data_IF_167097240338
#
_entry.id   IF_167097240338
#
_cell.length_a   1.000
_cell.length_b   1.000
_cell.length_c   1.000
_cell.angle_alpha   90.00
_cell.angle_beta   90.00
_cell.angle_gamma   90.00
#
_symmetry.space_group_name_H-M   'P 1'
#
loop_
_entity.id
_entity.type
_entity.pdbx_description
1 polymer ?
#
# COMPACT_ATOMS: atom_id res chain seq x y z
N UNK A 1 3.33 2.32 -19.69
CA UNK A 1 4.62 2.73 -19.86
C UNK A 1 5.13 2.69 -18.43
N UNK A 2 5.92 1.34 -17.42
CA UNK A 2 5.73 1.50 -16.07
C UNK A 2 6.53 2.53 -15.92
N UNK A 3 5.73 3.69 -14.91
CA UNK A 3 6.46 4.34 -13.72
C UNK A 3 7.03 3.57 -12.95
N UNK A 4 8.45 3.69 -12.47
CA UNK A 4 9.33 3.38 -11.11
C UNK A 4 8.56 4.04 -10.67
N UNK A 5 8.06 3.78 -9.65
CA UNK A 5 7.28 4.19 -8.04
C UNK A 5 8.34 3.39 -7.08
N UNK A 6 9.33 4.18 -6.48
CA UNK A 6 9.70 3.72 -5.10
C UNK A 6 9.73 5.04 -4.49
N UNK A 7 9.07 4.59 -3.52
CA UNK A 7 8.96 5.43 -2.45
C UNK A 7 8.34 4.19 -1.02
N UNK A 8 9.14 4.82 0.87
CA UNK A 8 8.96 3.71 1.46
C UNK A 8 7.28 3.68 1.82
N UNK A 9 6.49 4.54 1.73
CA UNK A 9 5.26 4.27 1.85
C UNK A 9 4.25 3.85 0.69
N UNK A 10 4.73 3.47 -0.77
CA UNK A 10 4.56 2.71 -1.48
C UNK A 10 4.98 1.08 -2.11
N UNK A 11 3.80 0.39 -1.82
CA UNK A 11 4.48 -0.87 -1.80
C UNK A 11 4.79 -1.35 -3.23
N UNK A 12 6.34 -2.14 -3.01
CA UNK A 12 7.43 -2.10 -4.41
C UNK A 12 6.91 -3.23 -5.43
N UNK A 13 6.46 -2.69 -6.78
CA UNK A 13 6.15 -3.72 -7.77
C UNK A 13 7.37 -3.97 -8.25
N UNK A 14 7.49 -5.45 -8.32
CA UNK A 14 8.21 -5.60 -9.25
C UNK A 14 8.17 -6.39 -10.62
N UNK A 15 6.53 -6.65 -11.11
CA UNK A 15 6.66 -7.27 -12.40
C UNK A 15 5.44 -7.62 -12.97
N UNK A 16 5.13 -8.23 -14.23
CA UNK A 16 4.25 -9.20 -13.95
C UNK A 16 4.48 -10.31 -14.46
N UNK A 17 3.89 -11.48 -14.00
CA UNK A 17 4.25 -12.82 -15.03
C UNK A 17 2.90 -12.97 -15.27
N UNK A 18 2.95 -14.05 -16.47
CA UNK A 18 2.07 -14.09 -17.70
C UNK A 18 2.20 -15.76 -18.15
N UNK A 19 1.13 -16.60 -17.84
CA UNK A 19 1.11 -17.95 -18.51
C UNK A 19 0.16 -17.88 -19.14
N UNK A 20 -0.24 -18.84 -20.16
CA UNK A 20 -1.36 -18.47 -21.39
C UNK A 20 -2.94 -18.25 -20.50
N UNK A 21 -2.82 -18.63 -19.36
CA UNK A 21 -4.40 -18.60 -18.82
C UNK A 21 -4.48 -17.79 -17.66
N UNK A 22 -3.09 -17.01 -17.05
CA UNK A 22 -3.69 -16.35 -16.08
C UNK A 22 -2.39 -15.16 -16.41
N UNK A 23 -2.51 -13.72 -15.51
CA UNK A 23 -1.65 -12.63 -15.90
C UNK A 23 -1.39 -12.22 -13.86
N UNK A 24 -0.47 -12.09 -13.32
CA UNK A 24 -0.64 -12.45 -12.34
C UNK A 24 0.48 -10.71 -11.73
N UNK A 25 0.18 -10.05 -11.03
CA UNK A 25 0.89 -9.21 -10.57
C UNK A 25 1.99 -9.30 -9.63
N UNK A 26 3.31 -9.27 -9.57
CA UNK A 26 4.33 -9.49 -8.56
C UNK A 26 4.75 -8.70 -7.45
N UNK A 27 4.52 -8.63 -6.14
CA UNK A 27 4.70 -7.12 -5.46
C UNK A 27 5.05 -7.65 -4.30
N UNK A 28 5.46 -7.00 -3.35
CA UNK A 28 6.02 -7.14 -1.79
C UNK A 28 4.88 -7.54 -0.82
N UNK A 29 5.05 -8.88 -0.07
CA UNK A 29 4.07 -9.33 0.47
C UNK A 29 3.60 -9.03 1.81
N UNK A 30 2.37 -8.35 1.63
CA UNK A 30 2.19 -7.70 3.20
C UNK A 30 2.35 -8.89 4.58
N UNK A 31 2.54 -8.40 5.71
CA UNK A 31 3.29 -9.31 6.94
C UNK A 31 2.20 -9.54 7.81
N UNK A 32 1.64 -8.09 8.00
CA UNK A 32 0.18 -8.23 8.99
C UNK A 32 -1.06 -8.00 8.29
N UNK A 33 -1.38 -8.39 6.81
CA UNK A 33 -2.62 -7.92 5.70
C UNK A 33 -2.48 -6.35 6.21
N UNK A 34 -4.09 -6.70 5.13
CA UNK A 34 -4.62 -4.87 4.89
C UNK A 34 -5.05 -4.21 5.96
N UNK A 35 -5.15 -3.13 5.93
CA UNK A 35 -5.56 -2.30 7.48
C UNK A 35 -7.36 -2.48 7.31
N UNK A 36 -8.02 -2.99 6.47
CA UNK A 36 -9.12 -3.98 6.58
C UNK A 36 -9.26 -4.97 7.52
N UNK A 37 -8.26 -5.42 6.94
CA UNK A 37 -8.21 -6.79 8.27
C UNK A 37 -8.16 -6.23 9.76
N UNK A 38 -7.08 -5.51 9.88
CA UNK A 38 -6.51 -4.95 11.26
C UNK A 38 -8.15 -4.03 12.12
N UNK A 39 -8.81 -3.38 10.82
CA UNK A 39 -10.07 -2.88 11.54
C UNK A 39 -10.94 -3.63 11.77
N UNK A 40 -10.77 -4.70 11.37
CA UNK A 40 -12.28 -6.01 11.37
C UNK A 40 -11.75 -6.80 12.50
N UNK A 41 -10.63 -7.15 12.98
CA UNK A 41 -10.35 -7.86 13.58
C UNK A 41 -10.37 -6.76 15.59
N UNK A 42 -11.63 -7.55 16.30
CA UNK A 42 -11.70 -7.05 17.58
C UNK A 42 -10.51 -7.22 18.48
N UNK A 43 -10.15 -8.10 18.58
CA UNK A 43 -8.82 -8.49 19.24
C UNK A 43 -7.74 -7.67 18.75
N UNK A 44 -7.22 -7.09 17.69
CA UNK A 44 -6.74 -6.19 17.12
C UNK A 44 -6.63 -4.71 17.50
N UNK A 45 -6.63 -4.29 18.41
CA UNK A 45 -6.94 -2.66 18.29
C UNK A 45 -6.02 -2.13 18.11
N UNK A 46 -5.81 -1.17 17.20
CA UNK A 46 -4.67 0.34 16.78
C UNK A 46 -4.93 1.25 17.51
N UNK A 47 -4.02 1.28 18.37
CA UNK A 47 -3.72 2.87 19.30
C UNK A 47 -3.71 3.38 18.48
N UNK A 48 -3.97 4.83 19.40
CA UNK A 48 -4.12 6.06 18.59
C UNK A 48 -3.00 6.49 17.57
N UNK A 49 -1.67 6.46 18.99
CA UNK A 49 -0.58 6.74 17.84
C UNK A 49 -0.35 5.66 16.72
N UNK A 50 -0.89 4.55 16.56
CA UNK A 50 -0.56 3.35 15.22
C UNK A 50 -1.45 4.05 14.39
N UNK A 51 -2.67 4.35 14.61
CA UNK A 51 -3.61 5.16 13.39
C UNK A 51 -2.95 6.88 12.93
N UNK A 52 -2.59 7.52 13.74
CA UNK A 52 -1.51 8.64 13.45
C UNK A 52 -0.39 8.28 12.46
N UNK A 53 0.45 7.27 12.78
CA UNK A 53 1.39 6.59 11.99
C UNK A 53 0.95 6.62 10.58
N UNK A 54 0.07 5.76 10.63
CA UNK A 54 -0.43 4.60 8.98
C UNK A 54 -1.44 5.74 8.29
N UNK A 55 -1.86 6.80 9.05
CA UNK A 55 -2.42 8.29 8.16
C UNK A 55 -1.31 9.08 7.67
N UNK A 56 -0.58 8.71 8.40
CA UNK A 56 1.21 9.85 8.04
C UNK A 56 1.96 9.49 7.00
N UNK A 57 1.82 8.18 7.27
CA UNK A 57 2.67 7.41 6.03
C UNK A 57 1.76 7.08 4.72
N UNK A 58 0.72 6.81 4.65
CA UNK A 58 -0.77 7.04 3.77
C UNK A 58 -0.41 8.59 2.89
N UNK A 59 -0.51 9.69 3.96
CA UNK A 59 -0.37 11.07 3.45
C UNK A 59 0.61 11.34 2.51
N UNK A 60 1.95 10.68 3.09
CA UNK A 60 3.31 10.48 2.58
C UNK A 60 3.71 10.03 1.26
N UNK A 61 2.96 8.80 1.19
CA UNK A 61 2.64 7.73 -0.16
C UNK A 61 1.77 8.67 -1.27
N UNK A 62 0.91 9.18 -0.83
CA UNK A 62 -0.22 9.81 -1.92
C UNK A 62 0.32 11.29 -2.44
N UNK A 63 1.20 12.09 -1.55
CA UNK A 63 1.84 12.95 -1.62
C UNK A 63 3.24 13.18 -2.95
N UNK A 64 3.48 11.54 -2.53
CA UNK A 64 4.56 11.18 -3.83
C UNK A 64 4.16 10.73 -5.20
N UNK A 65 2.20 10.08 -5.20
CA UNK A 65 1.82 9.83 -6.37
C UNK A 65 1.39 10.91 -7.40
N UNK A 66 1.16 12.28 -6.43
CA UNK A 66 0.48 13.58 -6.38
C UNK A 66 2.06 14.53 -7.11
N UNK A 67 3.27 14.59 -6.95
CA UNK A 67 4.13 14.78 -6.79
C UNK A 67 4.91 14.87 -8.43
N UNK A 68 4.49 13.78 -9.04
CA UNK A 68 4.89 12.94 -10.26
C UNK A 68 4.63 14.44 -11.09
N UNK A 69 5.55 14.45 -12.23
CA UNK A 69 5.34 15.60 -13.56
C UNK A 69 4.13 15.32 -13.90
N UNK A 70 3.56 13.64 -14.46
CA UNK A 70 2.32 13.51 -14.92
C UNK A 70 1.68 12.86 -12.93
N UNK A 71 0.68 13.71 -12.75
CA UNK A 71 -0.20 13.01 -11.49
C UNK A 71 -0.22 11.71 -11.30
N UNK A 72 -0.10 10.78 -10.36
CA UNK A 72 -0.72 9.65 -10.64
C UNK A 72 -1.72 9.37 -9.76
N UNK A 73 -3.23 9.38 -10.33
CA UNK A 73 -4.11 9.36 -9.23
C UNK A 73 -4.08 7.55 -8.58
N UNK A 74 -4.61 7.37 -7.21
CA UNK A 74 -4.68 5.98 -7.10
C UNK A 74 -5.64 5.45 -7.45
N UNK A 75 -7.59 6.24 -7.22
CA UNK A 75 -8.33 6.18 -7.60
C UNK A 75 -8.87 4.46 -7.11
N UNK A 76 -8.66 3.88 -6.13
CA UNK A 76 -9.15 3.11 -5.14
C UNK A 76 -8.74 3.39 -3.72
N UNK A 77 -8.66 4.57 -3.35
CA UNK A 77 -7.92 4.60 -1.93
C UNK A 77 -8.74 4.17 -0.83
N UNK A 78 -8.33 2.82 -0.49
CA UNK A 78 -8.95 2.35 1.05
C UNK A 78 -8.52 1.49 1.84
N UNK A 79 -9.29 0.88 3.19
CA UNK A 79 -8.14 -0.02 3.94
C UNK A 79 -7.76 -1.09 2.94
N UNK A 80 -9.03 -1.68 2.16
CA UNK A 80 -8.24 -2.92 1.68
C UNK A 80 -7.36 -2.94 1.03
N UNK A 81 -6.81 -1.47 0.47
CA UNK A 81 -5.27 -1.12 -0.57
C UNK A 81 -4.15 -0.69 0.31
N UNK A 82 -4.32 -0.62 1.94
CA UNK A 82 -3.27 -0.39 2.92
C UNK A 82 -2.59 -1.44 3.44
N UNK A 83 -1.65 -1.86 3.22
CA UNK A 83 -0.86 -2.74 3.20
C UNK A 83 -0.50 -2.44 5.07
N UNK A 84 -0.39 -3.18 5.74
CA UNK A 84 0.91 -3.02 6.64
C UNK A 84 1.86 -4.05 7.18
N UNK A 85 2.87 -3.56 7.69
CA UNK A 85 4.11 -3.68 7.69
C UNK A 85 4.51 -3.59 9.07
N UNK A 86 5.78 -4.43 9.86
CA UNK A 86 5.87 -4.22 10.79
C UNK A 86 6.94 -2.51 10.92
N UNK A 87 6.80 -2.03 11.90
CA UNK A 87 7.54 -0.73 12.26
C UNK A 87 9.00 -1.15 12.83
N UNK A 88 9.55 -0.64 11.52
CA UNK A 88 11.03 -0.36 11.73
C UNK A 88 11.44 -0.07 13.18
#
# INVERSE_FOLDING_TARGET
MCMSLHHPNIVPFYGVSSDTTSVSFITEKPERGSLANALANDTNTLSALERLCILLDVARGMQYLHSKPVPVLHRDLRAANINLSYVA
#
